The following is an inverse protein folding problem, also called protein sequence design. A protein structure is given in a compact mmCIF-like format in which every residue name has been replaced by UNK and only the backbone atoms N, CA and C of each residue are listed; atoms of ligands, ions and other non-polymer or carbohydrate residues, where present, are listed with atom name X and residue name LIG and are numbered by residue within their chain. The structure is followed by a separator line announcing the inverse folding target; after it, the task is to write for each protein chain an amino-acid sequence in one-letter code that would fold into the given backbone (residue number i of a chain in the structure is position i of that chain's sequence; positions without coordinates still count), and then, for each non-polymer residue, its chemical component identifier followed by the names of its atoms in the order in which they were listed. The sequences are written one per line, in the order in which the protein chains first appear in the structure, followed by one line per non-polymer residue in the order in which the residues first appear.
data_IF_889137808005
#
_entry.id   IF_889137808005
#
_cell.length_a   1.000
_cell.length_b   1.000
_cell.length_c   1.000
_cell.angle_alpha   90.00
_cell.angle_beta   90.00
_cell.angle_gamma   90.00
#
_symmetry.space_group_name_H-M   'P 1'
#
loop_
_entity.id
_entity.type
_entity.pdbx_description
1 polymer ?
#
# COMPACT_ATOMS: atom_id res chain seq x y z
N UNK A 1 -51.34 -56.53 -34.14
CA UNK A 1 -50.01 -56.58 -35.20
C UNK A 1 -49.61 -54.94 -35.39
N UNK A 2 -48.01 -55.17 -35.27
CA UNK A 2 -47.39 -53.58 -35.54
C UNK A 2 -47.35 -52.19 -35.13
N UNK A 3 -46.86 -52.03 -33.96
CA UNK A 3 -45.75 -51.70 -33.53
C UNK A 3 -45.15 -50.60 -34.13
N UNK A 4 -44.63 -49.33 -33.31
CA UNK A 4 -43.35 -48.37 -33.64
C UNK A 4 -43.78 -46.84 -33.44
N UNK A 5 -43.60 -45.68 -32.99
CA UNK A 5 -42.24 -45.82 -31.95
C UNK A 5 -42.61 -44.02 -31.51
N UNK A 6 -42.24 -43.39 -30.34
CA UNK A 6 -41.42 -43.17 -29.67
C UNK A 6 -40.45 -42.11 -30.49
N UNK A 7 -40.84 -40.82 -29.79
CA UNK A 7 -39.68 -39.97 -28.96
C UNK A 7 -39.95 -39.09 -27.91
N UNK A 8 -39.33 -39.43 -26.71
CA UNK A 8 -39.20 -38.44 -25.91
C UNK A 8 -37.94 -37.96 -26.19
N UNK A 9 -38.16 -36.44 -25.85
CA UNK A 9 -37.99 -35.23 -25.49
C UNK A 9 -37.50 -35.17 -24.07
N UNK A 10 -35.91 -35.51 -23.38
CA UNK A 10 -35.82 -35.43 -22.56
C UNK A 10 -34.88 -33.93 -22.41
N UNK A 11 -35.26 -33.04 -21.73
CA UNK A 11 -34.98 -31.65 -21.83
C UNK A 11 -33.56 -31.92 -20.84
N UNK A 12 -32.21 -32.28 -20.55
CA UNK A 12 -31.41 -31.70 -19.85
C UNK A 12 -31.09 -30.29 -19.52
N UNK A 13 -31.18 -29.60 -18.52
CA UNK A 13 -30.49 -28.40 -18.30
C UNK A 13 -29.29 -28.95 -17.80
N UNK A 14 -28.03 -29.07 -18.30
CA UNK A 14 -26.73 -29.29 -17.85
C UNK A 14 -26.30 -28.16 -17.13
N UNK A 15 -26.76 -28.21 -15.70
CA UNK A 15 -25.88 -26.86 -14.61
C UNK A 15 -24.44 -27.27 -14.73
N UNK A 16 -23.27 -27.08 -15.48
CA UNK A 16 -22.15 -26.78 -15.65
C UNK A 16 -21.88 -25.96 -14.76
N UNK A 17 -21.29 -26.61 -13.64
CA UNK A 17 -20.37 -26.24 -12.57
C UNK A 17 -18.98 -26.15 -13.08
N UNK A 18 -18.44 -24.96 -13.44
CA UNK A 18 -17.19 -25.00 -14.02
C UNK A 18 -16.08 -24.36 -12.71
N UNK A 19 -15.69 -25.54 -11.57
CA UNK A 19 -15.34 -25.53 -10.85
C UNK A 19 -13.77 -24.80 -11.73
N UNK A 20 -13.46 -23.43 -11.06
CA UNK A 20 -12.40 -23.05 -11.00
C UNK A 20 -11.09 -23.22 -10.08
N UNK A 21 -10.38 -24.16 -10.20
CA UNK A 21 -9.37 -24.93 -9.73
C UNK A 21 -8.42 -23.58 -9.72
N UNK A 22 -8.38 -23.08 -8.90
CA UNK A 22 -7.24 -22.31 -8.69
C UNK A 22 -5.89 -22.70 -8.37
N UNK A 23 -5.43 -22.79 -9.70
CA UNK A 23 -3.65 -23.50 -8.89
C UNK A 23 -3.26 -22.18 -8.70
N UNK A 24 -3.02 -21.74 -7.39
CA UNK A 24 -1.81 -21.64 -7.09
C UNK A 24 -0.51 -22.09 -7.64
N UNK A 25 0.23 -21.54 -8.34
CA UNK A 25 1.36 -21.49 -8.87
C UNK A 25 2.38 -20.72 -7.35
N UNK A 26 2.54 -21.32 -6.78
CA UNK A 26 3.92 -20.67 -6.08
C UNK A 26 5.17 -20.24 -6.95
N UNK A 27 5.02 -18.89 -7.16
CA UNK A 27 5.77 -18.12 -7.92
C UNK A 27 6.78 -17.93 -6.97
N UNK A 28 8.03 -18.75 -7.01
CA UNK A 28 9.05 -19.03 -6.42
C UNK A 28 10.05 -17.50 -7.35
N UNK A 29 9.82 -16.86 -6.08
CA UNK A 29 10.49 -15.54 -6.34
C UNK A 29 12.14 -15.74 -6.87
N UNK A 30 12.05 -15.21 -8.41
CA UNK A 30 13.04 -15.53 -9.14
C UNK A 30 14.45 -14.54 -8.62
N UNK A 31 15.07 -14.79 -7.97
CA UNK A 31 16.40 -14.29 -7.39
C UNK A 31 17.39 -13.62 -8.59
N UNK A 32 17.74 -12.32 -8.77
CA UNK A 32 17.98 -11.91 -9.29
C UNK A 32 19.27 -12.78 -9.91
N UNK A 33 18.79 -12.78 -11.00
CA UNK A 33 20.13 -13.46 -12.22
C UNK A 33 21.93 -13.22 -11.55
N UNK A 34 22.28 -13.92 -11.13
CA UNK A 34 23.66 -14.51 -10.97
C UNK A 34 24.70 -13.12 -10.50
N UNK A 35 24.27 -12.52 -10.39
CA UNK A 35 25.76 -11.30 -9.90
C UNK A 35 24.80 -10.66 -8.58
N UNK A 36 26.37 -10.45 -7.86
CA UNK A 36 26.18 -9.30 -6.56
C UNK A 36 25.27 -8.43 -6.80
N UNK A 37 23.83 -8.25 -5.65
CA UNK A 37 23.10 -7.14 -5.63
C UNK A 37 23.66 -5.97 -5.17
N UNK A 38 23.78 -4.85 -6.61
CA UNK A 38 23.94 -3.29 -6.56
C UNK A 38 22.53 -2.62 -5.70
N UNK A 39 22.49 -1.25 -5.42
CA UNK A 39 21.65 -0.54 -4.20
C UNK A 39 20.86 -0.03 -5.63
N UNK A 40 20.80 0.30 -6.74
CA UNK A 40 19.81 0.37 -7.58
C UNK A 40 19.35 -1.29 -8.13
N UNK A 41 19.86 -2.12 -8.19
CA UNK A 41 19.14 -3.12 -8.28
C UNK A 41 17.72 -4.20 -7.07
N UNK A 42 18.35 -3.30 -5.54
CA UNK A 42 17.76 -3.55 -4.21
C UNK A 42 16.43 -2.76 -4.52
N UNK A 43 16.52 -1.24 -4.63
CA UNK A 43 15.62 -0.62 -4.88
C UNK A 43 14.23 -0.72 -6.26
N UNK A 44 14.80 -1.19 -7.56
CA UNK A 44 14.26 -1.91 -7.98
C UNK A 44 13.07 -3.24 -8.15
N UNK A 45 14.34 -4.11 -7.29
CA UNK A 45 13.60 -5.60 -6.94
C UNK A 45 12.55 -5.27 -5.89
N UNK A 46 12.65 -3.87 -4.83
CA UNK A 46 11.65 -3.82 -3.46
C UNK A 46 10.24 -3.32 -4.75
N UNK A 47 10.49 -2.22 -5.66
CA UNK A 47 9.39 -1.66 -6.49
C UNK A 47 8.54 -2.88 -6.88
N UNK A 48 9.48 -3.74 -7.40
CA UNK A 48 8.84 -5.09 -7.90
C UNK A 48 8.25 -6.05 -7.22
N UNK A 49 8.75 -6.48 -5.94
CA UNK A 49 8.08 -7.37 -5.43
C UNK A 49 7.38 -7.30 -4.17
N UNK A 50 7.49 -5.71 -3.46
CA UNK A 50 7.18 -5.49 -1.98
C UNK A 50 5.33 -5.71 -2.46
N UNK A 51 4.93 -6.15 -1.58
CA UNK A 51 3.36 -6.75 -1.28
C UNK A 51 2.62 -5.06 -1.36
N UNK A 52 3.14 -4.12 -0.34
CA UNK A 52 2.21 -2.62 -0.54
C UNK A 52 2.19 -2.10 -1.96
N UNK A 53 3.54 -2.31 -2.40
CA UNK A 53 3.48 -1.55 -3.81
C UNK A 53 2.58 -2.59 -4.99
N UNK A 54 2.08 -3.70 -4.70
CA UNK A 54 0.55 -4.48 -5.69
C UNK A 54 -0.12 -3.55 -4.86
N UNK A 55 -0.31 -3.80 -3.45
CA UNK A 55 -1.70 -3.20 -3.06
C UNK A 55 -1.92 -1.66 -3.32
N UNK A 56 -0.98 -0.87 -3.47
CA UNK A 56 -1.24 0.40 -3.63
C UNK A 56 -1.82 1.25 -5.08
N UNK A 57 -0.57 0.13 -5.70
CA UNK A 57 -1.13 0.08 -7.48
C UNK A 57 -2.48 -0.50 -7.72
N UNK A 58 -3.13 -1.78 -7.13
CA UNK A 58 -4.61 -2.31 -6.81
C UNK A 58 -5.45 -1.15 -6.55
N UNK A 59 -5.48 -0.45 -5.75
CA UNK A 59 -6.17 0.60 -4.97
C UNK A 59 -6.33 1.97 -5.80
N UNK A 60 -5.12 2.26 -6.76
CA UNK A 60 -5.21 2.31 -7.75
C UNK A 60 -6.07 3.10 -8.66
N UNK A 61 -5.82 1.65 -9.30
CA UNK A 61 -6.41 1.13 -10.56
C UNK A 61 -7.78 1.03 -9.90
N UNK A 62 -8.65 0.37 -9.18
CA UNK A 62 -10.09 -0.02 -8.17
C UNK A 62 -10.48 1.33 -8.30
N UNK A 63 -9.54 2.86 -7.97
CA UNK A 63 -10.29 3.82 -7.97
C UNK A 63 -10.48 4.50 -9.59
N UNK A 64 -9.68 4.41 -10.49
CA UNK A 64 -9.83 4.70 -11.89
C UNK A 64 -10.89 3.53 -12.21
N UNK A 65 -11.18 2.70 -11.90
CA UNK A 65 -12.27 1.44 -12.58
C UNK A 65 -13.57 2.62 -11.82
N UNK A 66 -13.98 3.09 -10.48
CA UNK A 66 -14.69 3.46 -10.20
C UNK A 66 -14.85 4.78 -10.80
N UNK A 67 -14.52 5.43 -11.52
CA UNK A 67 -14.65 6.39 -13.04
C UNK A 67 -15.85 6.14 -13.58
N UNK A 68 -15.41 4.80 -14.37
CA UNK A 68 -16.19 3.82 -15.07
C UNK A 68 -17.83 3.72 -14.80
N UNK A 69 -17.87 3.11 -13.34
CA UNK A 69 -18.66 2.73 -12.25
C UNK A 69 -19.44 4.23 -12.19
N UNK A 70 -19.09 4.99 -11.87
CA UNK A 70 -19.96 6.70 -11.51
C UNK A 70 -20.51 6.90 -13.33
N UNK A 71 -19.84 6.56 -14.44
CA UNK A 71 -19.72 7.01 -15.60
C UNK A 71 -21.41 6.07 -16.27
N UNK A 72 -21.91 5.28 -15.38
CA UNK A 72 -23.03 4.39 -15.92
C UNK A 72 -24.06 4.75 -15.29
N UNK A 73 -23.95 5.98 -14.10
CA UNK A 73 -25.44 6.76 -14.09
C UNK A 73 -25.66 7.47 -15.29
N UNK A 74 -24.97 7.53 -16.55
CA UNK A 74 -25.41 8.05 -17.74
C UNK A 74 -26.42 7.63 -17.87
N UNK A 75 -26.07 6.24 -17.94
CA UNK A 75 -27.16 5.06 -19.07
C UNK A 75 -28.69 4.62 -18.30
N UNK A 76 -29.46 4.58 -19.40
CA UNK A 76 -30.87 3.97 -18.92
C UNK A 76 -30.74 2.61 -17.63
N UNK A 77 -31.52 2.33 -17.02
CA UNK A 77 -31.58 1.66 -16.28
C UNK A 77 -32.76 0.53 -16.70
N UNK A 78 -32.67 -0.64 -16.80
CA UNK A 78 -33.64 -1.57 -17.27
C UNK A 78 -33.61 -2.53 -15.87
N UNK A 79 -35.06 -2.33 -15.74
CA UNK A 79 -35.56 -3.60 -14.71
C UNK A 79 -36.56 -4.56 -15.21
N UNK A 80 -36.00 -5.60 -15.03
CA UNK A 80 -36.85 -6.46 -15.38
C UNK A 80 -37.77 -7.61 -13.78
N UNK A 81 -38.85 -7.79 -14.05
CA UNK A 81 -39.58 -8.51 -12.75
C UNK A 81 -40.32 -9.65 -13.50
N UNK A 82 -40.72 -10.61 -12.85
CA UNK A 82 -41.34 -11.76 -12.65
C UNK A 82 -41.94 -12.15 -11.24
N UNK A 83 -42.76 -12.54 -11.01
CA UNK A 83 -43.87 -12.27 -9.76
C UNK A 83 -44.97 -13.66 -9.96
N UNK A 84 -44.80 -14.49 -9.30
CA UNK A 84 -45.87 -15.47 -8.94
C UNK A 84 -46.32 -15.49 -7.55
N UNK A 85 -47.94 -15.54 -7.13
CA UNK A 85 -47.91 -15.01 -5.66
C UNK A 85 -49.69 -16.28 -5.52
N UNK A 86 -49.68 -16.64 -4.25
CA UNK A 86 -51.32 -17.30 -3.66
C UNK A 86 -51.72 -16.24 -2.84
N UNK A 87 -52.86 -15.77 -2.90
CA UNK A 87 -53.36 -15.23 -2.69
C UNK A 87 -55.02 -14.72 -2.28
N UNK A 88 -55.45 -13.96 -1.11
CA UNK A 88 -57.28 -14.26 -1.45
C UNK A 88 -57.85 -13.39 -2.22
N UNK A 89 -58.68 -13.16 -2.37
CA UNK A 89 -59.79 -13.14 -3.76
C UNK A 89 -60.45 -11.53 -3.19
N UNK A 90 -60.25 -11.10 -1.53
CA UNK A 90 -61.11 -10.20 -1.12
C UNK A 90 -60.96 -9.32 -1.70
N UNK A 91 -59.57 -8.34 -1.53
CA UNK A 91 -59.65 -7.03 -1.89
C UNK A 91 -59.19 -6.64 -3.34
N UNK A 92 -58.39 -7.18 -4.20
CA UNK A 92 -57.66 -6.98 -5.10
C UNK A 92 -57.90 -8.49 -5.67
N UNK A 93 -57.94 -8.56 -7.17
CA UNK A 93 -58.04 -9.50 -7.53
C UNK A 93 -56.53 -10.30 -8.07
N UNK A 94 -56.00 -11.31 -6.91
CA UNK A 94 -55.12 -11.43 -6.98
C UNK A 94 -54.39 -10.14 -6.29
N UNK A 95 -53.34 -10.44 -4.57
CA UNK A 95 -52.42 -9.18 -4.23
C UNK A 95 -51.34 -8.93 -4.66
N UNK A 96 -51.08 -8.40 -5.40
CA UNK A 96 -49.87 -8.30 -5.84
C UNK A 96 -49.02 -7.81 -4.55
N UNK A 97 -47.76 -7.79 -4.26
CA UNK A 97 -46.51 -7.81 -3.79
C UNK A 97 -46.19 -5.92 -4.03
N UNK A 98 -45.51 -5.65 -3.22
CA UNK A 98 -45.07 -3.48 -3.85
C UNK A 98 -44.01 -4.11 -4.33
N UNK A 99 -44.27 -3.32 -5.44
CA UNK A 99 -43.03 -3.16 -6.86
C UNK A 99 -42.93 -2.10 -7.42
N UNK A 100 -41.49 -1.76 -7.29
CA UNK A 100 -41.30 -0.74 -7.88
C UNK A 100 -41.46 -0.39 -9.51
N UNK A 101 -41.39 -1.43 -10.23
CA UNK A 101 -41.65 -1.70 -11.40
C UNK A 101 -42.51 -1.72 -12.10
N UNK A 102 -43.73 -2.11 -11.21
CA UNK A 102 -45.51 -2.19 -11.28
C UNK A 102 -46.15 -0.94 -10.90
N UNK A 103 -47.23 -0.77 -11.45
CA UNK A 103 -48.22 0.36 -10.69
C UNK A 103 -49.03 0.21 -10.23
N UNK A 104 -49.07 0.37 -8.69
CA UNK A 104 -50.14 0.34 -7.99
C UNK A 104 -51.59 -0.07 -8.48
N UNK A 105 -52.31 -1.68 -8.67
CA UNK A 105 -53.75 -1.52 -9.19
C UNK A 105 -54.13 -2.16 -8.00
N UNK A 106 -55.34 -1.12 -7.99
CA UNK A 106 -56.28 -1.59 -6.96
C UNK A 106 -57.39 -1.36 -7.36
N UNK A 107 -58.22 -2.36 -6.52
CA UNK A 107 -59.73 -2.65 -6.94
C UNK A 107 -60.71 -2.59 -5.66
N UNK A 108 -61.76 -2.47 -6.51
CA UNK A 108 -63.23 -2.46 -4.90
C UNK A 108 -62.96 -3.63 -4.12
N UNK A 109 -63.02 -3.19 -2.58
CA UNK A 109 -63.10 -4.53 -1.53
C UNK A 109 -64.46 -5.02 -2.13
N UNK A 110 -64.31 -6.64 -2.16
CA UNK A 110 -65.35 -7.59 -2.20
C UNK A 110 -65.70 -8.33 -1.08
N UNK A 111 -66.35 -8.00 0.03
CA UNK A 111 -66.66 -8.32 1.12
C UNK A 111 -67.95 -9.45 1.40
N UNK A 112 -67.68 -10.20 0.16
CA UNK A 112 -68.46 -11.49 0.33
C UNK A 112 -67.43 -12.64 0.23
N UNK A 113 -66.19 -12.62 0.16
CA UNK A 113 -64.90 -13.60 0.07
C UNK A 113 -64.44 -13.75 1.28
N UNK A 114 -64.48 -15.06 1.60
CA UNK A 114 -63.26 -15.47 2.61
C UNK A 114 -61.74 -15.84 2.38
N UNK A 115 -61.43 -16.19 3.99
CA UNK A 115 -59.98 -16.37 3.68
C UNK A 115 -59.56 -17.20 2.81
N UNK A 116 -60.45 -18.36 2.98
CA UNK A 116 -60.22 -20.22 1.90
C UNK A 116 -60.59 -19.49 0.87
N UNK A 117 -60.94 -18.30 0.14
CA UNK A 117 -61.07 -18.30 -1.57
C UNK A 117 -59.59 -17.65 -1.79
N UNK A 118 -58.79 -18.29 -2.05
CA UNK A 118 -57.04 -17.99 -2.78
C UNK A 118 -57.19 -18.25 -3.79
N UNK A 119 -56.33 -17.84 -4.68
CA UNK A 119 -56.12 -17.45 -6.24
C UNK A 119 -54.48 -17.49 -6.68
N UNK A 120 -54.31 -17.77 -7.71
CA UNK A 120 -53.05 -17.35 -8.12
C UNK A 120 -52.62 -16.07 -9.29
N UNK A 121 -51.64 -15.62 -8.70
CA UNK A 121 -51.46 -14.06 -9.32
C UNK A 121 -50.19 -14.32 -10.34
N UNK A 122 -50.19 -13.71 -10.84
CA UNK A 122 -48.93 -13.65 -12.10
C UNK A 122 -48.44 -12.33 -12.64
N UNK A 123 -47.33 -11.78 -12.17
CA UNK A 123 -46.93 -10.55 -13.01
C UNK A 123 -45.83 -10.72 -13.57
N UNK A 124 -45.31 -9.83 -14.43
CA UNK A 124 -44.37 -9.89 -15.09
C UNK A 124 -43.83 -8.14 -16.12
N UNK A 125 -42.69 -7.58 -15.81
CA UNK A 125 -42.23 -6.44 -15.98
C UNK A 125 -41.13 -5.96 -16.83
N UNK A 126 -41.41 -5.32 -17.43
CA UNK A 126 -39.88 -4.50 -17.76
C UNK A 126 -40.10 -3.22 -17.45
N UNK A 127 -39.43 -1.94 -16.90
CA UNK A 127 -39.35 -1.13 -16.61
C UNK A 127 -37.72 -0.68 -17.28
N UNK A 128 -38.10 0.35 -18.27
CA UNK A 128 -36.57 1.53 -18.90
C UNK A 128 -36.73 2.38 -17.60
N UNK A 129 -35.93 2.99 -16.97
CA UNK A 129 -35.36 4.25 -16.16
C UNK A 129 -34.79 5.06 -16.73
N UNK A 130 -34.79 6.17 -17.03
CA UNK A 130 -33.31 7.32 -17.28
C UNK A 130 -33.62 8.52 -17.02
N UNK A 131 -32.79 9.28 -16.39
CA UNK A 131 -32.52 10.51 -15.90
C UNK A 131 -31.95 11.40 -17.02
N UNK A 132 -33.12 12.02 -17.68
CA UNK A 132 -32.89 12.90 -18.98
C UNK A 132 -31.49 13.93 -18.35
N UNK A 133 -32.24 14.62 -17.37
CA UNK A 133 -31.57 16.08 -17.40
C UNK A 133 -31.43 15.97 -15.76
N UNK A 134 -30.12 16.22 -15.22
CA UNK A 134 -29.71 16.51 -13.58
C UNK A 134 -29.20 17.54 -13.34
N UNK A 135 -29.18 18.99 -14.62
CA UNK A 135 -28.16 19.92 -13.96
C UNK A 135 -26.89 19.66 -13.54
N UNK A 136 -26.33 18.67 -14.32
CA UNK A 136 -24.60 18.53 -13.96
C UNK A 136 -24.58 17.18 -12.86
N UNK A 137 -25.38 16.76 -11.80
CA UNK A 137 -25.32 16.33 -10.88
C UNK A 137 -24.88 14.94 -10.49
N UNK A 138 -24.82 14.18 -12.32
CA UNK A 138 -23.97 12.96 -12.76
C UNK A 138 -22.71 13.38 -12.79
N UNK A 139 -22.48 14.76 -13.58
CA UNK A 139 -20.69 15.05 -14.05
C UNK A 139 -20.13 15.17 -12.85
N UNK A 140 -21.00 16.13 -11.32
CA UNK A 140 -20.48 16.28 -10.08
C UNK A 140 -20.03 15.04 -9.63
N UNK A 141 -20.64 14.06 -9.50
CA UNK A 141 -20.15 12.10 -8.83
C UNK A 141 -19.46 11.68 -9.65
N UNK A 142 -19.19 12.05 -11.19
CA UNK A 142 -17.86 11.17 -12.11
C UNK A 142 -16.45 12.11 -11.68
N UNK A 143 -16.88 13.86 -11.43
CA UNK A 143 -15.89 14.83 -10.68
C UNK A 143 -15.55 13.86 -8.97
N UNK A 144 -16.04 13.56 -8.53
CA UNK A 144 -15.79 13.12 -6.98
C UNK A 144 -14.88 11.80 -7.47
N UNK A 145 -15.48 10.64 -7.89
CA UNK A 145 -14.78 9.54 -8.85
C UNK A 145 -13.48 9.88 -9.34
N UNK A 146 -13.15 10.70 -10.14
CA UNK A 146 -12.02 11.66 -10.77
C UNK A 146 -10.82 11.61 -10.08
N UNK A 147 -11.76 12.75 -8.60
CA UNK A 147 -10.65 13.15 -7.48
C UNK A 147 -10.25 11.97 -6.68
N UNK A 148 -10.84 11.22 -6.10
CA UNK A 148 -10.60 9.91 -5.36
C UNK A 148 -9.48 8.92 -6.12
N UNK A 149 -9.07 9.00 -7.87
CA UNK A 149 -8.65 8.51 -8.46
C UNK A 149 -6.98 8.92 -8.42
N UNK A 150 -7.60 10.89 -8.65
CA UNK A 150 -5.90 11.12 -7.98
C UNK A 150 -5.15 11.56 -6.99
N UNK A 151 -6.15 11.14 -5.76
CA UNK A 151 -5.70 10.58 -4.24
C UNK A 151 -5.10 9.45 -4.35
N UNK A 152 -5.74 8.65 -4.66
CA UNK A 152 -5.18 6.88 -5.23
C UNK A 152 -3.62 6.78 -5.85
N UNK A 153 -3.55 7.52 -7.01
CA UNK A 153 -2.79 7.52 -7.38
C UNK A 153 -1.47 8.94 -6.77
N UNK A 154 -1.42 9.72 -5.99
CA UNK A 154 -0.82 9.97 -5.53
C UNK A 154 -0.39 9.64 -3.89
N UNK A 155 -0.92 8.27 -3.19
CA UNK A 155 -0.79 7.93 -2.33
C UNK A 155 0.05 6.54 -2.99
N UNK A 156 -0.37 5.82 -3.85
CA UNK A 156 0.65 5.09 -4.36
C UNK A 156 2.06 5.56 -5.12
N UNK A 157 2.63 7.00 -5.22
CA UNK A 157 3.28 7.58 -5.70
C UNK A 157 4.28 7.46 -4.11
N UNK A 158 3.47 7.99 -3.07
CA UNK A 158 3.92 8.28 -1.63
C UNK A 158 4.85 6.86 -1.07
N UNK A 159 3.58 5.62 -1.39
CA UNK A 159 4.12 4.14 -1.35
C UNK A 159 5.10 3.89 -1.93
N UNK A 160 5.48 4.32 -3.17
CA UNK A 160 6.64 3.58 -3.79
C UNK A 160 7.80 4.55 -3.24
N UNK A 161 7.70 5.82 -2.59
CA UNK A 161 8.89 6.27 -2.29
C UNK A 161 9.59 5.69 -0.89
N UNK A 162 8.46 5.50 0.13
CA UNK A 162 8.66 4.83 1.14
C UNK A 162 9.57 3.67 0.98
N UNK A 163 8.98 2.43 0.32
CA UNK A 163 9.55 1.33 0.04
C UNK A 163 10.98 1.57 -0.54
N UNK A 164 10.88 2.16 -1.76
CA UNK A 164 12.18 2.78 -2.00
C UNK A 164 13.42 3.08 -1.40
N UNK A 165 12.94 4.12 -0.31
CA UNK A 165 13.57 4.63 0.54
C UNK A 165 14.36 3.61 1.58
N UNK A 166 13.52 3.03 1.83
CA UNK A 166 13.93 1.94 3.08
C UNK A 166 14.35 0.70 2.52
N UNK A 167 14.58 0.18 1.29
CA UNK A 167 15.22 -0.97 0.94
C UNK A 167 16.58 0.08 0.92
N UNK A 168 16.89 1.45 -0.10
CA UNK A 168 18.12 1.81 0.08
C UNK A 168 18.76 1.72 1.26
N UNK A 169 17.43 2.40 2.62
CA UNK A 169 18.69 2.25 3.90
C UNK A 169 18.70 0.96 4.46
N UNK A 170 17.68 -0.10 4.00
CA UNK A 170 18.57 -1.61 4.63
C UNK A 170 19.60 -2.31 3.84
N UNK A 171 20.02 -1.61 2.87
CA UNK A 171 21.18 -1.70 1.89
C UNK A 171 22.30 -1.11 2.66
N UNK A 172 22.41 0.04 2.90
CA UNK A 172 23.74 1.13 3.30
C UNK A 172 23.47 -0.14 4.75
N UNK A 173 22.56 0.31 6.00
CA UNK A 173 22.47 -1.09 6.77
C UNK A 173 23.76 -2.45 6.53
N UNK A 174 23.45 -3.22 5.76
CA UNK A 174 24.11 -4.40 5.58
C UNK A 174 25.43 -3.72 5.35
N UNK A 175 25.78 -2.83 4.44
CA UNK A 175 27.19 -2.34 3.93
C UNK A 175 27.57 -1.80 5.39
N UNK A 176 27.50 -1.31 5.98
CA UNK A 176 27.87 -0.74 7.37
C UNK A 176 27.93 -2.03 8.38
N UNK A 177 26.92 -2.64 8.03
CA UNK A 177 27.53 -3.61 9.20
C UNK A 177 28.63 -4.96 8.67
N UNK A 178 28.28 -4.88 7.55
CA UNK A 178 29.86 -5.77 6.86
C UNK A 178 31.26 -5.08 7.07
N UNK A 179 31.07 -3.32 6.93
CA UNK A 179 32.85 -3.05 7.25
C UNK A 179 32.83 -3.38 8.79
N UNK A 180 31.75 -3.14 9.75
CA UNK A 180 31.82 -3.30 11.49
C UNK A 180 32.45 -4.67 11.66
N UNK A 181 32.08 -5.70 10.89
CA UNK A 181 32.36 -7.30 11.25
C UNK A 181 33.93 -7.52 10.57
N UNK A 182 34.42 -6.82 9.33
CA UNK A 182 35.56 -6.58 8.91
C UNK A 182 37.14 -5.69 9.42
N UNK A 183 36.09 -4.60 10.53
CA UNK A 183 37.56 -4.11 11.36
C UNK A 183 37.25 -4.81 12.60
N UNK A 184 36.01 -5.83 13.17
CA UNK A 184 36.44 -6.54 14.05
C UNK A 184 37.50 -7.57 14.38
N UNK A 185 37.04 -8.70 12.73
CA UNK A 185 38.08 -9.77 12.59
C UNK A 185 39.07 -9.26 13.00
N UNK A 186 39.67 -7.88 12.11
CA UNK A 186 41.33 -7.47 11.92
C UNK A 186 41.61 -7.22 13.21
N UNK A 187 41.00 -6.75 14.24
CA UNK A 187 41.40 -6.56 15.89
C UNK A 187 41.70 -8.20 16.11
N UNK A 188 40.21 -9.02 15.98
CA UNK A 188 41.24 -10.43 16.26
C UNK A 188 41.90 -11.06 16.78
N UNK A 189 42.32 -11.07 14.83
CA UNK A 189 43.71 -11.27 14.18
C UNK A 189 44.87 -10.53 14.88
N UNK A 190 44.95 -9.18 15.09
CA UNK A 190 45.80 -8.74 15.55
C UNK A 190 45.90 -9.27 17.15
N UNK A 191 45.03 -8.57 17.80
CA UNK A 191 45.18 -9.79 19.16
C UNK A 191 45.61 -11.02 19.48
N UNK A 192 45.15 -12.08 18.68
CA UNK A 192 45.43 -13.44 18.50
C UNK A 192 47.26 -13.31 18.43
N UNK A 193 47.48 -12.60 17.32
CA UNK A 193 49.06 -12.63 17.38
C UNK A 193 50.02 -12.06 18.69
N UNK A 194 49.29 -10.98 19.15
CA UNK A 194 49.70 -10.55 20.22
C UNK A 194 49.48 -10.92 21.74
N UNK A 195 48.98 -12.05 21.55
CA UNK A 195 48.68 -12.67 23.02
C UNK A 195 49.48 -14.22 22.64
N UNK A 196 49.70 -14.76 21.29
CA UNK A 196 50.72 -15.31 21.57
C UNK A 196 52.12 -15.37 21.63
N UNK A 197 52.62 -13.73 20.99
CA UNK A 197 54.06 -13.22 21.67
C UNK A 197 54.06 -13.17 23.13
N UNK A 198 52.64 -12.75 23.86
CA UNK A 198 53.12 -12.74 25.27
C UNK A 198 52.80 -13.52 26.06
N UNK A 199 52.43 -14.43 25.16
CA UNK A 199 52.44 -16.18 26.01
C UNK A 199 53.81 -16.68 25.83
N UNK A 200 54.46 -16.76 25.07
CA UNK A 200 55.93 -16.51 24.28
C UNK A 200 56.88 -16.01 25.36
N UNK A 201 56.49 -14.62 25.61
CA UNK A 201 57.50 -14.16 26.68
C UNK A 201 57.44 -14.74 28.24
N UNK A 202 55.84 -14.99 28.34
CA UNK A 202 56.15 -15.36 29.58
C UNK A 202 56.40 -16.84 30.10
N UNK A 203 56.31 -17.85 29.00
CA UNK A 203 57.39 -19.05 29.07
C UNK A 203 58.68 -18.89 29.14
N UNK A 204 59.24 -18.49 28.32
CA UNK A 204 60.50 -17.90 28.60
C UNK A 204 61.02 -16.71 29.89
N UNK A 205 59.53 -16.61 30.83
CA UNK A 205 60.29 -16.25 31.99
C UNK A 205 60.93 -14.23 31.86
N UNK A 206 60.17 -14.01 30.50
CA UNK A 206 60.60 -13.13 30.44
C UNK A 206 59.62 -11.94 30.49
N UNK A 207 58.40 -12.13 31.08
CA UNK A 207 57.55 -11.17 31.02
C UNK A 207 56.38 -12.11 32.33
N UNK A 208 55.27 -11.29 33.59
CA UNK A 208 54.79 -11.84 34.00
C UNK A 208 53.47 -12.79 33.98
N UNK A 209 53.09 -13.58 35.03
CA UNK A 209 52.08 -14.46 34.03
C UNK A 209 50.44 -13.65 34.15
N UNK A 210 50.60 -12.67 34.86
CA UNK A 210 49.74 -11.83 34.42
C UNK A 210 49.43 -10.89 33.38
N UNK A 211 50.62 -10.71 32.59
CA UNK A 211 50.24 -10.56 31.23
C UNK A 211 49.76 -11.01 29.83
N UNK A 212 50.08 -12.46 30.41
CA UNK A 212 49.54 -13.37 29.40
C UNK A 212 47.52 -13.44 29.88
N UNK A 213 47.31 -13.53 31.23
CA UNK A 213 45.87 -13.62 31.41
C UNK A 213 45.16 -12.61 30.85
N UNK A 214 45.81 -11.43 31.02
CA UNK A 214 45.13 -10.05 30.45
C UNK A 214 45.16 -10.23 28.88
N UNK A 215 46.11 -10.47 28.53
CA UNK A 215 46.21 -10.39 26.56
C UNK A 215 45.35 -11.99 26.02
N UNK A 216 44.84 -12.62 27.37
CA UNK A 216 44.13 -13.53 26.52
C UNK A 216 42.59 -13.39 27.21
N UNK A 217 42.27 -12.24 27.84
CA UNK A 217 41.26 -11.52 28.45
C UNK A 217 40.64 -10.68 27.27
N UNK A 218 41.79 -9.58 26.82
CA UNK A 218 41.38 -8.86 25.54
C UNK A 218 41.04 -10.11 24.28
N UNK A 219 41.46 -10.45 23.97
CA UNK A 219 41.02 -11.61 22.79
C UNK A 219 39.49 -11.99 23.00
N UNK A 220 39.52 -12.26 24.19
CA UNK A 220 38.32 -13.11 24.19
C UNK A 220 36.82 -11.84 24.47
N UNK A 221 37.59 -10.75 25.06
CA UNK A 221 36.55 -9.96 24.44
C UNK A 221 36.27 -9.20 23.03
N UNK A 222 37.67 -9.13 22.35
CA UNK A 222 37.15 -9.12 21.09
C UNK A 222 36.96 -9.93 20.32
N UNK A 223 37.07 -11.04 20.26
CA UNK A 223 36.29 -12.71 20.18
C UNK A 223 34.61 -12.22 20.29
N UNK A 224 34.18 -12.20 21.72
CA UNK A 224 32.51 -11.35 21.47
C UNK A 224 31.93 -10.03 20.90
N UNK A 225 33.17 -9.28 20.56
CA UNK A 225 33.04 -8.21 19.64
C UNK A 225 32.07 -8.57 18.42
N UNK A 226 33.22 -9.31 18.25
CA UNK A 226 33.10 -10.18 16.38
C UNK A 226 32.04 -10.34 16.41
N UNK A 227 31.26 -11.67 17.17
CA UNK A 227 30.24 -12.37 17.79
C UNK A 227 28.97 -11.27 17.58
N UNK A 228 29.49 -10.37 17.85
CA UNK A 228 28.17 -9.21 18.54
C UNK A 228 28.13 -8.39 16.55
N UNK A 229 28.60 -8.10 16.02
CA UNK A 229 29.26 -7.41 15.06
C UNK A 229 28.42 -8.77 13.88
N UNK A 230 28.88 -9.40 13.74
CA UNK A 230 28.49 -10.90 12.85
C UNK A 230 27.01 -11.18 12.79
N UNK A 231 26.52 -10.90 14.08
CA UNK A 231 24.71 -10.83 14.58
C UNK A 231 23.84 -9.93 14.20
N UNK A 232 24.73 -8.52 14.22
CA UNK A 232 24.14 -7.26 13.57
C UNK A 232 24.21 -7.34 12.09
N UNK A 233 25.11 -8.22 11.42
CA UNK A 233 25.16 -7.94 10.11
C UNK A 233 23.98 -9.20 9.37
N UNK A 234 24.11 -10.05 10.14
CA UNK A 234 22.79 -11.22 9.69
C UNK A 234 21.29 -10.75 9.68
N UNK A 235 21.43 -9.90 11.04
CA UNK A 235 20.37 -9.06 11.37
C UNK A 235 19.60 -8.24 9.94
N UNK A 236 20.72 -7.25 9.58
CA UNK A 236 20.35 -6.44 8.95
C UNK A 236 19.95 -7.05 7.35
N UNK A 237 20.88 -7.96 6.98
CA UNK A 237 20.43 -8.60 5.87
C UNK A 237 18.97 -9.25 5.34
N UNK A 238 18.28 -10.00 6.64
CA UNK A 238 17.34 -10.32 7.13
C UNK A 238 16.61 -9.13 6.76
N UNK A 239 16.57 -7.81 7.51
CA UNK A 239 15.68 -7.34 7.15
C UNK A 239 15.92 -6.41 5.54
N UNK A 240 16.99 -6.40 4.84
CA UNK A 240 17.24 -6.09 3.55
C UNK A 240 16.49 -7.20 2.36
N UNK A 241 15.90 -8.43 2.76
CA UNK A 241 15.60 -9.61 2.39
C UNK A 241 14.17 -9.26 2.48
N UNK A 242 13.94 -8.26 4.23
CA UNK A 242 12.56 -8.31 3.94
C UNK A 242 12.34 -6.78 2.76
N UNK A 243 13.03 -6.04 2.97
CA UNK A 243 12.79 -4.77 2.07
C UNK A 243 12.67 -4.89 0.92
N UNK A 244 13.17 -5.88 0.22
CA UNK A 244 13.22 -6.12 -1.40
C UNK A 244 11.82 -7.25 -1.44
N UNK A 245 11.50 -7.45 -0.78
CA UNK A 245 10.80 -8.42 -0.57
C UNK A 245 10.65 -9.80 -0.66
N UNK A 246 11.54 -10.22 -0.74
CA UNK A 246 12.62 -11.69 -0.72
C UNK A 246 12.64 -12.32 0.65
N UNK A 247 11.54 -12.02 1.68
CA UNK A 247 11.97 -12.72 2.87
C UNK A 247 12.82 -14.16 2.81
N UNK A 248 14.24 -14.52 3.58
CA UNK A 248 14.41 -15.47 3.78
C UNK A 248 15.59 -15.83 2.30
N UNK A 249 15.86 -15.00 1.84
CA UNK A 249 16.57 -14.97 0.28
C UNK A 249 18.10 -14.12 1.37
N UNK A 250 18.84 -15.00 0.38
CA UNK A 250 20.24 -14.34 1.06
C UNK A 250 21.35 -13.54 -0.23
N UNK A 251 21.82 -12.46 -0.22
CA UNK A 251 22.26 -11.54 -1.12
C UNK A 251 24.03 -11.24 -1.01
N UNK A 252 24.96 -11.78 -1.82
CA UNK A 252 25.83 -10.61 -2.13
C UNK A 252 25.51 -9.25 -2.72
N UNK A 253 26.54 -8.21 -1.97
CA UNK A 253 26.57 -6.98 -2.06
C UNK A 253 27.45 -6.55 -2.75
N UNK A 254 26.99 -5.57 -3.56
CA UNK A 254 28.68 -4.25 -4.37
C UNK A 254 28.21 -3.03 -3.51
N UNK A 255 29.02 -2.86 -3.27
CA UNK A 255 28.89 -1.80 -2.72
C UNK A 255 29.60 -0.08 -3.49
N UNK A 256 29.96 -0.65 -4.73
CA UNK A 256 30.56 0.36 -6.20
C UNK A 256 30.99 1.64 -5.45
N UNK A 257 30.21 2.77 -5.82
CA UNK A 257 30.23 3.91 -5.78
C UNK A 257 30.34 4.41 -4.35
N UNK A 258 29.74 3.51 -3.50
CA UNK A 258 29.50 3.99 -2.19
C UNK A 258 30.57 3.73 -1.01
N UNK A 259 31.42 3.28 -1.79
CA UNK A 259 32.71 3.31 -0.87
C UNK A 259 33.81 4.67 -0.39
N UNK A 260 33.51 5.66 -1.38
CA UNK A 260 34.08 6.76 -1.54
C UNK A 260 32.67 8.37 -1.51
N UNK A 261 33.21 8.79 -0.37
CA UNK A 261 32.26 10.40 0.12
C UNK A 261 31.85 11.26 -1.19
N UNK A 262 30.58 10.85 -2.08
CA UNK A 262 30.48 12.08 -2.89
C UNK A 262 30.46 13.21 -2.90
N UNK A 263 31.16 13.99 -3.71
CA UNK A 263 30.49 15.32 -3.93
C UNK A 263 28.90 15.53 -4.08
N UNK A 264 28.79 16.98 -3.24
CA UNK A 264 27.22 17.35 -3.93
C UNK A 264 26.61 18.51 -3.13
N UNK A 265 25.70 19.08 -3.65
CA UNK A 265 25.21 20.18 -2.98
C UNK A 265 23.38 20.21 -2.92
N UNK A 266 23.57 20.89 -2.32
CA UNK A 266 21.92 20.63 -1.36
C UNK A 266 21.16 21.37 -2.05
N UNK A 267 20.09 21.61 -3.09
CA UNK A 267 19.79 22.65 -3.39
C UNK A 267 18.14 22.42 -2.33
N UNK A 268 17.61 23.86 -2.19
CA UNK A 268 15.92 23.43 -1.53
C UNK A 268 15.14 23.32 -2.16
N UNK A 269 14.23 22.30 -1.86
CA UNK A 269 13.30 21.78 -2.51
C UNK A 269 12.09 22.40 -2.32
N UNK A 270 10.85 22.47 -3.52
CA UNK A 270 9.76 22.73 -3.11
C UNK A 270 9.00 21.58 -2.55
N UNK A 271 8.77 21.31 -1.34
CA UNK A 271 7.86 20.12 -0.65
C UNK A 271 6.65 20.38 -0.66
N UNK A 272 6.14 21.40 -1.78
CA UNK A 272 4.56 21.20 -1.96
C UNK A 272 4.48 20.27 -3.19
N UNK A 273 5.71 19.88 -3.54
CA UNK A 273 5.71 19.02 -4.93
C UNK A 273 6.20 17.21 -4.35
N UNK A 274 6.32 17.19 -3.12
CA UNK A 274 6.09 16.24 -2.36
C UNK A 274 5.17 14.99 -2.22
N UNK A 275 5.10 13.96 -2.78
CA UNK A 275 4.31 13.01 -2.92
C UNK A 275 3.04 12.89 -1.44
N UNK A 276 3.38 13.08 -0.38
CA UNK A 276 2.77 13.32 0.65
C UNK A 276 2.09 14.43 0.68
N UNK A 277 2.58 15.70 0.39
CA UNK A 277 1.89 16.96 0.13
C UNK A 277 0.67 16.75 -1.09
N UNK A 278 1.24 16.23 -2.22
CA UNK A 278 0.13 16.06 -3.55
C UNK A 278 -0.80 14.85 -2.95
N UNK A 279 -0.75 13.93 -2.19
CA UNK A 279 -1.85 13.36 -1.59
C UNK A 279 -2.78 14.40 -0.78
N UNK A 280 -2.24 14.74 0.49
CA UNK A 280 -2.87 15.77 1.07
C UNK A 280 -3.86 16.66 0.26
N UNK A 281 -3.14 17.33 -0.68
CA UNK A 281 -3.95 18.13 -1.49
C UNK A 281 -5.22 17.64 -2.20
N UNK A 282 -5.04 16.30 -2.50
CA UNK A 282 -5.75 15.92 -3.48
C UNK A 282 -6.58 15.06 -2.32
N UNK A 283 -6.68 14.60 -1.34
CA UNK A 283 -7.71 14.99 -0.07
C UNK A 283 -8.87 15.76 -0.36
N UNK A 284 -7.67 17.37 0.08
CA UNK A 284 -8.61 18.58 0.20
C UNK A 284 -9.76 18.57 -1.77
N UNK A 285 -9.11 18.54 -2.27
CA UNK A 285 -10.24 17.88 -3.85
C UNK A 285 -11.28 17.25 -3.66
N UNK A 286 -11.12 16.14 -3.20
CA UNK A 286 -12.33 15.03 -3.07
C UNK A 286 -13.45 15.86 -2.04
N UNK A 287 -12.76 16.34 -0.88
CA UNK A 287 -14.00 16.87 -0.41
C UNK A 287 -14.66 18.14 -0.89
N UNK A 288 -13.62 19.10 -1.84
CA UNK A 288 -14.45 20.10 -2.41
C UNK A 288 -15.10 19.57 -3.52
N UNK A 289 -14.87 18.16 -4.27
CA UNK A 289 -15.45 17.46 -5.03
C UNK A 289 -17.19 17.38 -4.92
N UNK A 290 -16.92 16.88 -3.54
CA UNK A 290 -18.48 15.60 -3.23
C UNK A 290 -19.00 17.84 -2.16
N UNK A 291 -18.40 18.94 -1.89
CA UNK A 291 -19.52 19.73 -1.96
C UNK A 291 -20.30 20.41 -2.97
N UNK A 292 -19.42 20.09 -3.73
CA UNK A 292 -19.85 20.98 -5.61
C UNK A 292 -21.18 19.62 -5.88
N UNK A 293 -21.18 18.62 -5.53
CA UNK A 293 -22.39 17.45 -5.74
C UNK A 293 -23.53 17.36 -4.96
N UNK A 294 -23.28 18.10 -3.98
CA UNK A 294 -24.31 18.92 -2.78
C UNK A 294 -24.64 20.14 -3.55
N UNK A 295 -24.08 20.99 -4.11
CA UNK A 295 -24.37 21.82 -4.84
C UNK A 295 -25.53 21.91 -5.65
N UNK A 296 -25.26 20.35 -6.46
CA UNK A 296 -26.15 20.14 -7.53
C UNK A 296 -27.50 19.57 -7.29
N UNK A 297 -27.25 18.86 -6.06
CA UNK A 297 -28.30 18.26 -5.41
C UNK A 297 -29.50 19.55 -4.94
N UNK A 298 -29.72 20.47 -5.16
CA UNK A 298 -30.59 21.60 -5.46
C UNK A 298 -31.75 21.62 -6.56
N UNK A 299 -31.14 21.19 -7.65
CA UNK A 299 -31.80 20.99 -8.79
C UNK A 299 -33.04 20.14 -9.10
N UNK A 300 -33.96 20.69 -10.12
CA UNK A 300 -34.84 19.63 -10.04
C UNK A 300 -34.00 18.43 -11.39
N UNK A 301 -34.73 16.99 -11.09
CA UNK A 301 -34.57 15.90 -11.83
C UNK A 301 -35.26 15.40 -12.80
N UNK A 302 -35.31 15.41 -14.32
CA UNK A 302 -35.99 15.40 -15.36
C UNK A 302 -36.25 13.93 -15.66
N UNK A 303 -36.75 12.84 -14.96
CA UNK A 303 -36.87 11.27 -15.08
C UNK A 303 -37.38 10.71 -16.60
N UNK A 304 -37.33 10.20 -17.54
CA UNK A 304 -38.26 9.52 -18.58
C UNK A 304 -38.22 7.97 -18.20
N UNK A 305 -39.67 7.67 -17.90
CA UNK A 305 -40.01 5.92 -17.72
C UNK A 305 -40.81 5.84 -18.77
N UNK A 306 -40.42 4.10 -19.44
CA UNK A 306 -41.16 3.49 -19.99
C UNK A 306 -41.40 1.99 -19.31
N UNK A 307 -42.79 1.75 -19.27
CA UNK A 307 -42.82 0.13 -18.72
C UNK A 307 -43.61 -0.34 -19.53
N UNK A 308 -43.24 -1.68 -19.54
CA UNK A 308 -43.79 -2.88 -20.15
C UNK A 308 -44.83 -3.82 -19.38
N UNK A 309 -45.91 -4.11 -19.15
CA UNK A 309 -46.10 -4.90 -17.77
C UNK A 309 -47.65 -6.26 -18.40
N UNK A 310 -47.21 -7.22 -17.86
CA UNK A 310 -48.69 -7.71 -18.14
C UNK A 310 -48.80 -8.91 -16.62
N UNK A 311 -49.89 -8.71 -16.96
CA UNK A 311 -50.99 -9.47 -15.56
C UNK A 311 -52.09 -11.00 -15.74
N UNK A 312 -51.89 -11.67 -15.09
CA UNK A 312 -52.66 -12.50 -14.80
C UNK A 312 -53.40 -12.60 -13.09
N UNK A 313 -54.54 -13.04 -13.39
CA UNK A 313 -55.35 -13.49 -12.14
C UNK A 313 -55.85 -14.66 -12.11
N UNK A 314 -56.13 -15.61 -11.15
CA UNK A 314 -57.17 -16.79 -10.97
C UNK A 314 -58.53 -16.17 -10.56
N UNK A 315 -58.17 -14.73 -9.94
CA UNK A 315 -59.71 -14.27 -9.79
C UNK A 315 -60.52 -13.65 -10.43
N UNK A 316 -61.39 -14.95 -11.53
CA UNK A 316 -62.12 -14.38 -12.21
C UNK A 316 -63.50 -13.91 -12.04
N UNK A 317 -63.92 -13.16 -12.86
CA UNK A 317 -65.77 -12.47 -12.96
C UNK A 317 -66.66 -13.81 -13.58
N UNK A 318 -67.65 -13.83 -12.77
CA UNK A 318 -68.73 -15.11 -13.37
C UNK A 318 -68.64 -14.81 -14.84
N UNK A 319 -68.25 -16.14 -15.79
CA UNK A 319 -68.49 -16.06 -17.25
C UNK A 319 -67.73 -16.02 -18.15
N UNK A 320 -66.01 -15.49 -17.41
CA UNK A 320 -64.87 -15.33 -18.54
C UNK A 320 -63.81 -16.52 -17.84
N UNK A 321 -63.48 -17.40 -18.61
CA UNK A 321 -62.93 -18.57 -17.92
C UNK A 321 -60.92 -18.22 -18.31
N UNK A 322 -60.24 -17.80 -16.90
CA UNK A 322 -58.78 -17.33 -17.17
C UNK A 322 -58.07 -18.64 -17.47
N UNK A 323 -56.95 -18.29 -18.45
CA UNK A 323 -56.09 -19.03 -19.14
C UNK A 323 -55.01 -19.84 -17.63
N UNK A 324 -55.03 -20.74 -17.28
CA UNK A 324 -53.66 -21.38 -16.15
C UNK A 324 -54.08 -20.82 -15.05
N UNK A 325 -55.31 -20.61 -14.63
CA UNK A 325 -55.69 -20.17 -13.49
C UNK A 325 -55.26 -19.05 -12.47
N UNK A 326 -54.34 -18.30 -13.42
CA UNK A 326 -53.73 -17.06 -12.96
C UNK A 326 -52.24 -17.55 -13.00
N UNK A 327 -51.92 -18.43 -13.11
CA UNK A 327 -50.49 -18.58 -13.37
C UNK A 327 -50.04 -18.38 -14.74
N UNK A 328 -50.40 -17.65 -15.34
CA UNK A 328 -49.74 -16.99 -16.46
C UNK A 328 -50.55 -15.74 -16.74
N UNK A 329 -49.52 -14.87 -17.19
CA UNK A 329 -50.03 -13.15 -17.39
C UNK A 329 -51.18 -13.44 -18.87
N UNK A 330 -51.53 -12.52 -18.61
CA UNK A 330 -53.16 -12.51 -19.56
C UNK A 330 -53.19 -11.30 -20.27
N UNK A 331 -53.09 -10.26 -19.54
CA UNK A 331 -53.28 -8.48 -19.88
C UNK A 331 -52.14 -7.96 -20.10
N UNK A 332 -51.74 -7.65 -21.20
CA UNK A 332 -50.50 -6.86 -20.94
C UNK A 332 -51.14 -4.98 -20.87
N UNK A 333 -49.58 -4.89 -20.34
CA UNK A 333 -50.12 -2.89 -20.29
C UNK A 333 -48.97 -2.38 -20.76
N UNK A 334 -48.85 -1.28 -21.23
CA UNK A 334 -47.86 -0.25 -21.14
C UNK A 334 -48.14 1.28 -21.00
N UNK A 335 -46.77 2.28 -20.39
CA UNK A 335 -46.83 2.96 -20.79
C UNK A 335 -46.10 3.85 -20.39
N UNK A 336 -45.33 4.75 -20.81
CA UNK A 336 -44.57 5.67 -21.31
C UNK A 336 -44.82 7.55 -20.39
N UNK A 337 -44.02 7.94 -19.66
CA UNK A 337 -44.47 8.86 -18.59
C UNK A 337 -42.37 10.27 -18.59
N UNK A 338 -42.83 11.13 -18.15
CA UNK A 338 -41.89 12.14 -18.44
C UNK A 338 -41.97 12.84 -16.40
N UNK A 339 -41.37 12.38 -15.62
CA UNK A 339 -41.40 13.42 -14.57
C UNK A 339 -40.42 13.92 -14.20
N UNK A 340 -40.92 14.96 -13.16
CA UNK A 340 -40.00 16.39 -12.97
C UNK A 340 -40.46 16.45 -11.48
N UNK A 341 -38.75 15.50 -10.91
CA UNK A 341 -38.79 16.11 -8.94
C UNK A 341 -38.28 17.08 -8.68
N UNK A 342 -38.77 17.86 -7.89
CA UNK A 342 -37.90 18.92 -6.59
C UNK A 342 -37.61 18.37 -5.38
N UNK A 343 -36.74 18.58 -4.80
CA UNK A 343 -36.46 18.38 -3.35
C UNK A 343 -37.13 19.79 -2.52
N UNK A 344 -37.96 20.27 -2.45
CA UNK A 344 -37.91 20.45 -1.85
C UNK A 344 -38.03 21.15 -0.27
N UNK A 345 -38.26 19.59 0.30
CA UNK A 345 -38.06 19.52 1.97
C UNK A 345 -36.33 18.97 1.85
N UNK A 346 -36.16 18.72 1.26
CA UNK A 346 -34.35 18.49 1.21
C UNK A 346 -33.38 19.62 1.37
N UNK A 347 -34.02 20.69 1.08
CA UNK A 347 -33.16 22.02 1.32
C UNK A 347 -32.57 21.78 3.16
N UNK A 348 -33.09 21.45 4.03
CA UNK A 348 -32.54 21.52 5.31
C UNK A 348 -31.41 20.51 5.28
N UNK A 349 -31.63 19.36 4.56
CA UNK A 349 -30.67 18.08 4.95
C UNK A 349 -29.68 18.45 3.83
N UNK A 350 -29.98 18.79 2.67
CA UNK A 350 -28.75 19.05 1.53
C UNK A 350 -27.74 20.31 2.62
N UNK A 351 -28.57 21.57 3.42
CA UNK A 351 -27.79 22.45 3.80
C UNK A 351 -26.60 21.88 4.88
N UNK A 352 -27.76 20.78 5.75
CA UNK A 352 -26.66 20.42 6.79
C UNK A 352 -25.58 19.30 6.47
N UNK A 353 -25.49 18.72 5.17
CA UNK A 353 -24.60 18.09 4.41
C UNK A 353 -23.46 18.98 4.32
N UNK A 354 -24.10 19.87 3.52
CA UNK A 354 -22.63 21.33 3.12
C UNK A 354 -22.03 21.76 4.31
N UNK A 355 -22.75 21.90 5.33
CA UNK A 355 -22.15 22.35 6.32
C UNK A 355 -21.05 21.12 7.05
N UNK A 356 -21.32 20.14 7.13
CA UNK A 356 -20.33 18.33 7.48
C UNK A 356 -19.10 18.74 6.70
N UNK A 357 -19.71 18.65 5.23
CA UNK A 357 -18.49 18.65 4.08
C UNK A 357 -17.51 19.77 4.93
N UNK A 358 -17.70 21.16 4.80
CA UNK A 358 -17.52 22.51 4.79
C UNK A 358 -16.38 22.45 6.14
N UNK A 359 -16.88 21.56 7.37
CA UNK A 359 -15.59 21.10 8.19
C UNK A 359 -14.66 20.00 8.26
N UNK A 360 -15.00 19.22 6.94
CA UNK A 360 -14.48 18.37 6.37
C UNK A 360 -13.09 18.74 5.67
N UNK A 361 -13.36 19.54 4.75
CA UNK A 361 -12.34 20.59 4.13
C UNK A 361 -11.49 21.47 5.13
N UNK A 362 -12.15 22.42 6.40
CA UNK A 362 -11.19 22.51 7.35
C UNK A 362 -10.13 21.68 8.08
N UNK A 363 -10.90 20.61 8.29
CA UNK A 363 -9.98 19.09 8.80
C UNK A 363 -8.77 18.47 7.88
N UNK A 364 -9.47 18.53 6.47
CA UNK A 364 -8.11 18.57 5.41
C UNK A 364 -7.20 19.26 5.28
N UNK A 365 -7.53 20.72 5.29
CA UNK A 365 -6.93 21.65 5.17
C UNK A 365 -5.67 21.82 6.30
N UNK A 366 -5.81 21.40 7.55
CA UNK A 366 -5.44 21.10 8.53
C UNK A 366 -4.37 20.22 8.42
N UNK A 367 -4.26 19.00 7.90
CA UNK A 367 -4.21 17.84 7.89
C UNK A 367 -3.14 17.89 6.72
N UNK A 368 -2.99 19.25 6.08
CA UNK A 368 -2.26 19.24 4.81
C UNK A 368 -1.42 19.85 5.54
N UNK A 369 -1.73 20.95 6.28
CA UNK A 369 -0.62 21.99 6.91
C UNK A 369 0.48 21.28 7.80
N UNK A 370 0.08 20.18 8.69
CA UNK A 370 0.57 19.35 9.24
C UNK A 370 1.69 18.59 8.71
N UNK A 371 1.34 17.87 7.35
CA UNK A 371 2.20 17.20 6.92
C UNK A 371 3.00 18.13 6.17
N UNK A 372 2.53 19.40 5.93
CA UNK A 372 4.27 20.63 5.09
C UNK A 372 5.05 20.57 6.63
N UNK A 373 4.56 20.59 7.62
CA UNK A 373 4.84 20.95 8.94
C UNK A 373 5.99 19.97 9.18
N UNK A 374 5.62 18.43 9.34
CA UNK A 374 6.25 17.63 9.56
C UNK A 374 7.46 17.39 8.00
N UNK A 375 7.20 17.65 7.00
CA UNK A 375 8.06 17.82 5.62
C UNK A 375 9.47 18.47 6.50
N UNK A 376 8.75 19.91 6.75
CA UNK A 376 9.67 20.78 6.97
C UNK A 376 10.76 20.63 8.20
N UNK A 377 10.15 19.77 9.22
CA UNK A 377 11.08 19.15 10.11
C UNK A 377 11.77 18.55 9.34
N UNK A 378 11.67 17.67 8.73
CA UNK A 378 12.36 16.07 8.08
C UNK A 378 13.36 16.90 7.07
N UNK A 379 13.44 17.77 6.17
CA UNK A 379 14.24 18.28 5.82
C UNK A 379 15.19 19.26 6.90
N UNK A 380 14.85 20.03 7.96
CA UNK A 380 15.86 20.53 8.99
C UNK A 380 17.01 19.29 9.09
N UNK A 381 15.90 18.24 9.74
CA UNK A 381 16.97 17.20 10.15
C UNK A 381 17.65 16.39 8.91
N UNK A 382 17.49 16.34 7.97
CA UNK A 382 18.27 15.84 6.93
C UNK A 382 19.47 16.88 6.79
N UNK A 383 19.52 18.36 7.07
CA UNK A 383 20.39 19.36 6.58
C UNK A 383 21.33 18.80 7.76
N UNK A 384 20.70 18.57 9.16
CA UNK A 384 21.53 18.35 10.36
C UNK A 384 22.47 17.08 10.28
N UNK A 385 21.98 15.97 9.55
CA UNK A 385 22.63 14.47 9.30
C UNK A 385 23.69 14.89 8.50
N UNK A 386 23.59 15.80 6.93
CA UNK A 386 24.19 15.97 6.65
C UNK A 386 25.18 16.69 6.78
N UNK A 387 25.44 17.52 7.66
CA UNK A 387 26.38 18.62 8.51
C UNK A 387 27.33 17.35 8.89
N UNK A 388 26.47 16.51 10.12
CA UNK A 388 27.29 15.90 10.94
C UNK A 388 27.88 14.98 10.23
N UNK A 389 27.54 14.13 9.39
CA UNK A 389 28.40 13.11 8.46
C UNK A 389 29.38 13.41 7.67
N UNK A 390 29.28 14.89 7.28
CA UNK A 390 30.37 15.56 6.07
C UNK A 390 31.49 15.84 7.38
N UNK A 391 31.56 16.35 8.66
CA UNK A 391 32.45 16.62 9.52
C UNK A 391 33.19 15.24 10.34
N UNK A 392 32.08 14.13 10.36
CA UNK A 392 32.60 13.06 10.57
C UNK A 392 33.61 12.25 9.96
N UNK A 393 32.88 12.21 8.48
CA UNK A 393 33.99 11.84 7.06
C UNK A 393 35.54 12.45 7.18
N UNK A 394 35.16 13.43 7.59
CA UNK A 394 35.99 14.39 7.44
C UNK A 394 37.57 13.85 8.47
N UNK A 395 37.00 14.05 9.75
CA UNK A 395 37.99 13.47 10.99
C UNK A 395 38.22 12.15 10.95
N UNK A 396 37.54 11.09 10.60
CA UNK A 396 37.90 9.93 11.27
C UNK A 396 39.15 9.21 10.65
N UNK A 397 39.27 9.83 8.59
CA UNK A 397 41.10 9.32 8.55
C UNK A 397 41.87 9.72 9.18
N UNK A 398 42.48 10.74 9.72
CA UNK A 398 42.88 11.61 10.76
C UNK A 398 43.05 10.70 11.87
N UNK A 399 42.14 10.53 12.44
CA UNK A 399 41.68 9.60 13.50
C UNK A 399 42.30 8.08 13.30
N UNK A 400 41.64 7.30 12.54
CA UNK A 400 42.36 6.34 11.99
C UNK A 400 43.50 6.55 12.08
N UNK A 401 44.73 7.26 11.56
CA UNK A 401 46.02 7.17 11.47
C UNK A 401 46.95 7.96 12.56
N UNK A 402 46.16 8.16 13.22
CA UNK A 402 46.70 8.72 14.53
C UNK A 402 47.07 7.59 15.18
N UNK A 403 45.12 6.96 15.69
CA UNK A 403 45.79 5.30 16.29
C UNK A 403 46.41 4.42 16.04
N UNK A 404 46.68 4.59 14.06
CA UNK A 404 47.10 3.32 13.91
C UNK A 404 49.24 3.55 14.58
N UNK A 405 49.59 5.05 14.23
CA UNK A 405 50.50 5.19 14.44
C UNK A 405 50.89 4.77 16.20
N UNK A 406 49.75 5.28 16.96
CA UNK A 406 49.74 4.73 18.88
C UNK A 406 49.98 3.84 18.62
N UNK A 407 49.30 3.14 18.24
CA UNK A 407 49.35 1.23 18.91
C UNK A 407 50.81 0.97 18.35
N UNK A 408 51.59 1.29 16.74
CA UNK A 408 52.72 0.46 16.41
C UNK A 408 53.69 1.19 17.43
N UNK A 409 53.75 2.42 18.02
CA UNK A 409 54.58 2.89 19.39
C UNK A 409 54.66 2.02 20.56
N UNK A 410 53.45 2.00 20.95
CA UNK A 410 52.99 1.14 22.22
C UNK A 410 53.29 -0.10 21.79
N UNK A 411 53.30 -1.24 20.70
CA UNK A 411 53.90 -2.50 20.63
C UNK A 411 54.87 -2.05 20.48
N UNK A 412 56.31 -1.34 19.85
CA UNK A 412 57.57 -1.40 19.84
C UNK A 412 57.90 -0.89 21.11
N UNK A 413 57.62 0.09 21.94
CA UNK A 413 57.70 0.21 22.95
C UNK A 413 57.61 -1.32 24.48
N UNK A 414 56.30 -2.10 24.35
CA UNK A 414 56.50 -3.35 24.97
C UNK A 414 57.37 -4.43 24.65
N UNK A 415 58.08 -4.23 23.35
CA UNK A 415 58.68 -5.17 22.54
C UNK A 415 59.98 -4.78 23.26
N UNK A 416 60.31 -3.72 23.90
CA UNK A 416 61.29 -3.13 24.11
C UNK A 416 61.31 -3.22 26.03
N UNK A 417 60.62 -3.21 26.41
CA UNK A 417 60.18 -3.98 27.72
C UNK A 417 59.97 -2.02 28.40
N UNK A 418 59.67 -1.10 27.85
CA UNK A 418 59.57 0.31 28.11
C UNK A 418 57.87 0.74 28.35
N UNK A 419 56.62 -0.41 27.94
CA UNK A 419 55.31 -0.26 28.19
C UNK A 419 54.87 -1.68 28.89
N UNK A 420 53.74 -1.29 29.58
CA UNK A 420 52.87 -2.19 29.94
C UNK A 420 51.87 -2.75 28.65
N UNK A 421 51.43 -4.04 29.19
CA UNK A 421 50.68 -4.85 28.73
C UNK A 421 49.20 -3.87 27.99
N UNK A 422 49.07 -3.13 29.60
CA UNK A 422 47.82 -2.23 29.29
C UNK A 422 47.86 -1.39 28.53
N UNK A 423 49.10 -0.57 28.16
CA UNK A 423 49.31 0.66 27.33
C UNK A 423 48.89 0.09 25.26
N UNK A 424 49.54 -1.74 25.44
CA UNK A 424 49.26 -2.02 24.05
C UNK A 424 47.82 -2.51 23.90
N UNK A 425 47.01 -3.08 25.14
CA UNK A 425 45.85 -3.26 24.48
C UNK A 425 44.85 -2.16 24.38
N UNK A 426 44.94 -0.87 25.45
CA UNK A 426 44.12 0.32 25.16
C UNK A 426 44.44 1.21 23.77
N UNK A 427 45.78 0.62 23.29
CA UNK A 427 46.28 1.35 21.89
C UNK A 427 45.95 0.30 20.96
N UNK A 428 45.46 -0.76 21.00
CA UNK A 428 44.86 -1.69 19.99
C UNK A 428 42.98 -1.42 20.12
N UNK A 429 42.25 -1.26 21.31
CA UNK A 429 41.30 -0.82 21.42
C UNK A 429 40.82 0.71 20.61
N UNK A 430 41.70 1.25 20.85
CA UNK A 430 41.46 2.79 20.12
C UNK A 430 41.35 2.89 18.57
N UNK A 431 42.42 1.59 18.35
CA UNK A 431 42.78 1.77 16.67
C UNK A 431 41.70 1.25 15.93
N UNK A 432 41.09 -0.26 16.71
CA UNK A 432 40.29 -0.98 16.53
C UNK A 432 38.34 0.08 16.37
N UNK A 433 38.45 1.11 17.37
CA UNK A 433 37.19 1.86 17.17
C UNK A 433 37.43 2.74 16.43
N UNK A 434 38.73 3.21 15.89
CA UNK A 434 38.98 4.48 14.52
C UNK A 434 38.84 3.77 13.28
N UNK A 435 38.98 2.34 13.81
CA UNK A 435 38.64 1.68 11.90
C UNK A 435 37.43 1.11 11.67
N UNK A 436 36.60 0.87 12.53
CA UNK A 436 34.72 1.04 12.70
C UNK A 436 34.38 2.33 12.60
N UNK A 437 35.04 3.30 13.11
CA UNK A 437 34.38 4.78 12.83
C UNK A 437 34.83 5.23 11.20
N UNK A 438 35.70 5.00 10.97
CA UNK A 438 36.10 5.69 9.40
C UNK A 438 35.73 4.55 8.64
N UNK A 439 35.28 3.40 8.83
CA UNK A 439 34.45 2.86 8.10
C UNK A 439 33.00 3.00 7.82
N UNK A 440 32.17 3.16 8.78
CA UNK A 440 30.81 3.63 8.99
C UNK A 440 30.76 5.20 8.13
N UNK A 441 31.71 6.21 8.50
CA UNK A 441 31.23 6.95 8.55
C UNK A 441 30.96 7.31 7.11
N UNK A 442 31.95 7.09 6.05
CA UNK A 442 31.96 7.11 4.32
C UNK A 442 30.09 6.78 4.32
N UNK A 443 29.54 5.55 4.79
CA UNK A 443 28.32 5.31 4.83
C UNK A 443 27.07 6.20 4.90
N UNK A 444 27.82 6.79 6.62
CA UNK A 444 26.94 7.89 6.85
C UNK A 444 26.87 8.86 6.06
N UNK A 445 27.53 9.62 4.89
CA UNK A 445 27.20 10.62 3.89
C UNK A 445 26.36 10.19 3.36
N UNK A 446 26.59 8.99 2.72
CA UNK A 446 25.01 8.33 2.27
C UNK A 446 23.91 8.27 2.51
N UNK A 447 23.92 8.10 3.78
CA UNK A 447 22.69 7.74 4.62
C UNK A 447 22.30 8.96 5.14
N UNK A 448 22.75 9.99 4.87
CA UNK A 448 22.10 11.34 5.04
C UNK A 448 21.72 11.94 3.80
N UNK A 449 22.16 11.35 2.33
CA UNK A 449 21.91 11.98 1.25
C UNK A 449 20.60 11.44 1.20
N UNK A 450 20.57 10.43 1.09
CA UNK A 450 19.26 9.53 1.19
C UNK A 450 18.01 10.32 1.90
N UNK A 451 18.15 10.03 3.43
CA UNK A 451 17.48 11.30 4.06
C UNK A 451 16.91 12.70 3.17
N UNK A 452 17.58 13.07 2.76
CA UNK A 452 17.66 14.67 2.20
C UNK A 452 16.82 14.32 1.11
N UNK A 453 17.05 13.07 -0.13
CA UNK A 453 16.30 13.03 -1.22
C UNK A 453 14.86 12.39 -0.90
N UNK A 454 15.00 11.68 0.63
CA UNK A 454 13.41 11.35 1.16
C UNK A 454 12.36 12.75 1.72
N UNK A 455 13.27 13.43 2.36
CA UNK A 455 12.71 15.11 2.57
C UNK A 455 12.10 16.12 1.19
N UNK A 456 12.45 15.72 0.25
CA UNK A 456 12.63 16.27 -1.35
C UNK A 456 11.25 15.67 -1.61
N UNK A 457 11.25 14.39 -1.22
CA UNK A 457 10.51 13.45 -2.51
C UNK A 457 10.45 12.70 -3.78
N UNK A 458 12.10 13.09 -4.22
CA UNK A 458 12.54 12.70 -5.00
C UNK A 458 13.91 11.55 -5.06
N UNK A 459 13.87 10.77 -5.18
CA UNK A 459 15.17 9.96 -5.13
C UNK A 459 15.91 9.88 -6.20
N UNK A 460 15.36 10.54 -7.56
CA UNK A 460 16.56 10.45 -8.53
C UNK A 460 17.83 10.86 -8.43
N UNK A 461 17.93 11.99 -7.95
CA UNK A 461 19.31 12.85 -7.73
C UNK A 461 19.91 12.31 -6.71
N UNK A 462 19.33 11.34 -5.86
CA UNK A 462 20.43 10.47 -5.15
C UNK A 462 21.10 9.21 -6.00
N UNK A 463 20.30 8.55 -6.63
CA UNK A 463 20.35 7.25 -7.26
C UNK A 463 21.43 7.62 -8.89
N UNK A 464 21.61 8.73 -9.22
CA UNK A 464 22.08 9.01 -10.37
C UNK A 464 23.70 9.77 -10.14
N UNK A 465 24.04 9.85 -8.53
CA UNK A 465 25.19 9.58 -8.25
C UNK A 465 25.33 8.27 -7.96
N UNK A 466 24.88 7.36 -7.47
CA UNK A 466 25.27 5.74 -7.34
C UNK A 466 25.79 5.40 -9.17
N UNK A 467 25.81 6.00 -10.20
CA UNK A 467 25.55 5.27 -11.40
C UNK A 467 27.65 5.66 -11.68
N UNK A 468 27.74 4.67 -12.12
CA UNK A 468 29.03 4.19 -12.67
C UNK A 468 30.00 5.39 -13.64
#
# INVERSE_FOLDING_TARGET
MRQRSGIRHRWWIGLACLGCVLHHTDAAAQGPSGGPLTLNDAIQLALRNYPAIKESRARAQAAEEGVGVARTAYLPRLDMMWQENRATTNNVFGLLFPQSTLFSMTGPVLGTRSLGDSVWGSAGAVLLSWEAVDFGQRKAGVDVARAQTSLAKNQSALTELDVASAAADAFLTVLAADESVRAARANVDRLQVFSNNVRTLVQNQLRPGADQSRAEAELAVANNQLSQAVQIAEVARASLADAVGAAGASFELTAGALTAVPEFTIEPADLTTHPAARAGQAAIDVVRARERTLDRAYYPHITLQSTFAARGSGAETPGVSSFGNGLWVQVPNWAVGASVTFPALDLFSINARKRVEAQNEVAESAHYDRTIQALTTQEVKARALMKAATEIARNTPAERQAATAGENQARARYQSGLATVVEVAEAHRLLAQAEADDAVARLGVWRALLATAQAHGDLAPFLDRIKP
#
